data_IF_249719863525
#
_entry.id   IF_249719863525
#
_cell.length_a   1.000
_cell.length_b   1.000
_cell.length_c   1.000
_cell.angle_alpha   90.00
_cell.angle_beta   90.00
_cell.angle_gamma   90.00
#
_symmetry.space_group_name_H-M   'P 1'
#
loop_
_entity.id
_entity.type
_entity.pdbx_description
1 polymer ?
#
# COMPACT_ATOMS: atom_id res chain seq x y z
N UNK A 1 12.00 -7.51 -13.11
CA UNK A 1 12.57 -6.14 -13.16
C UNK A 1 13.68 -6.33 -12.11
N UNK A 2 14.65 -5.20 -12.03
CA UNK A 2 15.34 -4.88 -10.83
C UNK A 2 14.90 -3.41 -9.70
N UNK A 3 15.20 -3.55 -9.10
CA UNK A 3 14.48 -2.24 -7.98
C UNK A 3 15.21 -1.19 -8.63
N UNK A 4 14.84 -0.01 -7.96
CA UNK A 4 15.29 1.19 -8.74
C UNK A 4 14.84 2.12 -7.29
N UNK A 5 16.53 2.12 -6.40
CA UNK A 5 16.12 2.64 -5.05
C UNK A 5 16.05 4.51 -4.87
N UNK A 6 16.34 4.97 -6.37
CA UNK A 6 16.42 6.19 -6.90
C UNK A 6 14.61 7.04 -7.50
N UNK A 7 14.01 5.76 -7.70
CA UNK A 7 12.35 6.01 -8.09
C UNK A 7 11.77 5.55 -6.97
N UNK A 8 12.16 5.20 -6.38
CA UNK A 8 11.70 4.60 -4.69
C UNK A 8 11.51 5.74 -3.90
N UNK A 9 12.69 6.37 -3.77
CA UNK A 9 13.12 7.47 -3.00
C UNK A 9 12.43 9.03 -3.94
N UNK A 10 12.11 8.99 -4.93
CA UNK A 10 12.34 10.44 -5.52
C UNK A 10 10.70 10.35 -6.27
N UNK A 11 9.72 9.65 -6.54
CA UNK A 11 8.96 8.90 -6.97
C UNK A 11 8.14 8.35 -5.73
N UNK A 12 7.82 7.51 -5.33
CA UNK A 12 7.02 6.22 -5.03
C UNK A 12 6.77 7.03 -3.44
N UNK A 13 7.85 6.91 -2.77
CA UNK A 13 7.80 7.50 -1.58
C UNK A 13 7.12 8.86 -1.30
N UNK A 14 7.47 10.34 -1.91
CA UNK A 14 6.71 11.24 -1.91
C UNK A 14 5.06 11.22 -2.84
N UNK A 15 5.19 10.46 -3.19
CA UNK A 15 3.30 9.88 -3.77
C UNK A 15 2.75 9.27 -2.44
N UNK A 16 3.20 8.71 -1.87
CA UNK A 16 2.42 7.67 -0.34
C UNK A 16 2.58 9.36 1.08
N UNK A 17 3.77 10.39 0.81
CA UNK A 17 3.49 11.65 1.64
C UNK A 17 2.48 12.75 1.24
N UNK A 18 1.96 12.45 -0.12
CA UNK A 18 1.31 13.38 -0.89
C UNK A 18 -0.10 12.52 -0.23
N UNK A 19 -0.33 11.03 -0.59
CA UNK A 19 -1.76 10.31 0.45
C UNK A 19 -2.12 10.63 1.92
N UNK A 20 -0.83 10.64 2.65
CA UNK A 20 -0.84 11.09 4.00
C UNK A 20 -1.77 13.05 3.68
N UNK A 21 -1.07 13.70 3.02
CA UNK A 21 -1.10 15.22 3.11
C UNK A 21 -2.68 15.23 2.61
N UNK A 22 -3.23 14.80 1.39
CA UNK A 22 -4.96 14.94 1.42
C UNK A 22 -5.78 14.63 2.53
N UNK A 23 -5.08 13.56 3.10
CA UNK A 23 -5.93 13.11 4.34
C UNK A 23 -5.90 14.24 5.56
N UNK A 24 -4.68 14.88 5.88
CA UNK A 24 -4.32 15.48 7.07
C UNK A 24 -4.51 16.77 6.97
N UNK A 25 -4.93 17.52 5.15
CA UNK A 25 -5.54 18.99 4.92
C UNK A 25 -5.91 18.48 3.88
N UNK A 26 -7.77 18.01 4.09
CA UNK A 26 -8.40 18.20 3.23
C UNK A 26 -8.85 19.26 2.75
N UNK A 27 -8.53 19.24 0.94
CA UNK A 27 -9.15 20.54 0.14
C UNK A 27 -7.75 21.10 -0.24
N UNK A 28 -6.62 20.40 0.14
CA UNK A 28 -5.42 21.46 -0.18
C UNK A 28 -4.71 20.48 -1.10
N UNK A 29 -3.87 21.43 -2.22
CA UNK A 29 -3.18 20.35 -3.51
C UNK A 29 -2.04 19.75 -2.77
N UNK A 30 -2.01 18.50 -3.36
CA UNK A 30 -0.92 17.87 -2.48
C UNK A 30 0.24 18.10 -3.26
N UNK A 31 1.46 17.83 -2.71
CA UNK A 31 3.11 18.03 -3.29
C UNK A 31 3.21 16.58 -3.28
N UNK A 32 3.44 17.41 -5.00
CA UNK A 32 3.83 15.90 -5.71
C UNK A 32 5.31 15.68 -6.38
N UNK A 33 5.36 14.52 -6.76
CA UNK A 33 6.61 14.83 -7.64
C UNK A 33 6.58 15.27 -8.99
N UNK A 34 7.89 16.08 -9.38
CA UNK A 34 7.80 16.56 -10.73
C UNK A 34 6.86 16.02 -12.03
N UNK A 35 6.02 16.74 -12.55
CA UNK A 35 5.20 16.50 -13.63
C UNK A 35 3.83 15.03 -13.42
N UNK A 36 4.07 15.01 -11.66
CA UNK A 36 3.07 14.43 -11.26
C UNK A 36 1.71 15.46 -10.99
N UNK A 37 0.41 14.88 -11.55
CA UNK A 37 -0.84 15.59 -11.35
C UNK A 37 -1.63 14.16 -10.59
N UNK A 38 -2.90 15.01 -9.70
CA UNK A 38 -3.53 14.20 -8.66
C UNK A 38 -4.66 14.10 -9.90
N UNK A 39 -5.36 12.81 -10.32
CA UNK A 39 -6.77 12.92 -10.67
C UNK A 39 -7.97 12.90 -10.14
N UNK A 40 -7.95 12.15 -9.04
CA UNK A 40 -9.12 11.39 -8.30
C UNK A 40 -8.54 11.33 -6.73
N UNK A 41 -9.30 11.59 -5.66
CA UNK A 41 -8.93 10.91 -4.20
C UNK A 41 -9.60 9.51 -3.76
N UNK A 42 -8.65 8.54 -3.22
CA UNK A 42 -9.20 7.13 -2.83
C UNK A 42 -10.17 7.24 -1.36
N UNK A 43 -11.58 7.48 -2.06
CA UNK A 43 -12.33 7.66 -0.80
C UNK A 43 -13.14 5.88 -0.68
N UNK A 44 -12.86 6.00 0.98
CA UNK A 44 -14.52 4.75 1.20
C UNK A 44 -15.29 5.36 1.21
N UNK A 45 -16.39 4.17 0.73
CA UNK A 45 -17.92 4.20 0.83
C UNK A 45 -18.71 3.91 1.94
N UNK A 46 -18.45 4.75 2.96
CA UNK A 46 -19.11 4.68 4.35
C UNK A 46 -20.32 4.02 4.25
N UNK A 47 -21.36 3.76 3.26
CA UNK A 47 -22.24 2.89 3.14
C UNK A 47 -22.37 1.61 3.32
N UNK A 48 -20.88 1.15 2.93
CA UNK A 48 -21.28 -0.31 2.76
C UNK A 48 -20.54 -0.98 4.27
N UNK A 49 -20.63 0.27 5.39
CA UNK A 49 -20.08 -0.21 7.11
C UNK A 49 -21.16 -1.27 7.15
N UNK A 50 -22.52 -1.02 6.22
CA UNK A 50 -23.34 -2.01 6.87
C UNK A 50 -23.62 -3.27 6.51
N UNK A 51 -22.57 -3.45 5.66
CA UNK A 51 -22.09 -4.89 4.94
C UNK A 51 -20.93 -5.61 5.95
N UNK A 52 -20.31 -4.84 6.55
CA UNK A 52 -19.55 -5.16 7.55
C UNK A 52 -19.79 -5.83 8.88
N UNK A 53 -21.54 -5.50 9.07
CA UNK A 53 -22.15 -5.98 10.51
C UNK A 53 -21.61 -7.53 11.00
N UNK A 54 -21.96 -8.22 9.56
CA UNK A 54 -21.37 -9.53 10.09
C UNK A 54 -20.13 -10.42 10.29
N UNK A 55 -19.09 -9.27 10.35
CA UNK A 55 -17.84 -9.37 10.75
C UNK A 55 -17.72 -9.64 12.26
N UNK A 56 -16.78 -10.29 12.99
CA UNK A 56 -16.44 -10.61 14.17
C UNK A 56 -15.91 -9.22 14.36
N UNK A 57 -16.29 -8.78 15.55
CA UNK A 57 -16.51 -7.48 16.52
C UNK A 57 -15.06 -6.70 16.05
N UNK A 58 -14.10 -7.42 16.24
CA UNK A 58 -12.53 -7.08 16.25
C UNK A 58 -12.35 -6.26 14.57
N UNK A 59 -12.50 -7.03 13.90
CA UNK A 59 -12.56 -6.81 12.57
C UNK A 59 -13.37 -5.34 12.28
N UNK A 60 -14.27 -5.49 11.89
CA UNK A 60 -15.49 -4.67 12.10
C UNK A 60 -14.92 -3.17 12.72
N UNK A 61 -14.82 -3.53 14.34
CA UNK A 61 -14.25 -2.04 15.10
C UNK A 61 -12.94 -1.67 14.47
N UNK A 62 -12.18 -2.24 13.81
CA UNK A 62 -10.49 -1.72 13.47
C UNK A 62 -11.31 -1.10 11.96
N UNK A 63 -12.12 -1.50 11.11
CA UNK A 63 -12.76 -0.59 10.13
C UNK A 63 -13.17 0.70 10.69
N UNK A 64 -14.15 0.31 11.26
CA UNK A 64 -14.87 1.85 11.76
C UNK A 64 -13.61 2.44 12.50
N UNK A 65 -13.30 2.22 12.99
CA UNK A 65 -12.11 2.68 13.65
C UNK A 65 -11.07 3.98 12.51
N UNK A 66 -10.93 3.11 11.81
CA UNK A 66 -9.78 4.09 10.76
C UNK A 66 -10.85 4.53 9.64
N UNK A 67 -11.96 4.29 9.41
CA UNK A 67 -12.86 4.97 8.24
C UNK A 67 -13.27 6.63 9.16
N UNK A 68 -14.06 6.13 10.96
CA UNK A 68 -14.29 7.59 11.63
C UNK A 68 -13.13 8.15 11.41
N UNK A 69 -12.05 8.49 11.59
CA UNK A 69 -10.63 9.01 11.73
C UNK A 69 -10.91 9.95 10.25
N UNK A 70 -11.31 9.43 9.16
CA UNK A 70 -11.84 10.01 7.59
C UNK A 70 -11.35 8.98 6.55
N UNK A 71 -12.09 8.81 5.64
CA UNK A 71 -12.80 8.25 4.35
C UNK A 71 -11.37 8.24 3.83
N UNK A 72 -10.74 8.99 3.04
CA UNK A 72 -10.16 9.38 2.37
C UNK A 72 -8.63 8.76 2.19
N UNK A 73 -7.95 7.30 1.97
CA UNK A 73 -7.08 6.95 1.64
C UNK A 73 -6.20 6.98 1.00
N UNK A 74 -6.43 7.78 0.02
CA UNK A 74 -4.94 7.61 -0.81
C UNK A 74 -5.48 8.42 -1.57
N UNK A 75 -4.52 9.30 -3.25
CA UNK A 75 -4.51 9.29 -4.32
C UNK A 75 -4.58 8.34 -5.82
N UNK A 76 -5.14 8.71 -7.08
CA UNK A 76 -4.70 8.23 -7.98
C UNK A 76 -4.20 9.81 -8.62
N UNK A 77 -3.42 9.30 -9.94
CA UNK A 77 -3.36 10.23 -10.56
C UNK A 77 -2.06 10.09 -11.50
N UNK A 78 -1.29 10.62 -12.41
CA UNK A 78 -0.92 10.54 -13.37
C UNK A 78 0.64 11.48 -13.84
N UNK A 79 1.59 10.98 -14.43
CA UNK A 79 2.66 11.92 -15.02
C UNK A 79 2.41 11.82 -16.51
N UNK A 80 1.87 12.99 -17.44
CA UNK A 80 1.49 13.07 -18.90
C UNK A 80 2.70 12.62 -19.21
N UNK A 81 3.68 13.36 -18.77
CA UNK A 81 5.27 13.44 -19.85
C UNK A 81 4.73 12.36 -20.75
N UNK A 82 5.49 12.51 -22.15
CA UNK A 82 5.62 12.25 -23.35
C UNK A 82 7.11 10.82 -22.95
N UNK A 83 7.31 11.14 -22.17
CA UNK A 83 9.12 10.63 -22.17
C UNK A 83 8.52 9.11 -20.37
N UNK A 84 7.64 9.52 -19.78
CA UNK A 84 7.06 9.07 -18.31
C UNK A 84 6.06 7.98 -18.49
N UNK A 85 4.78 8.89 -19.42
CA UNK A 85 3.49 8.19 -19.88
C UNK A 85 3.02 7.43 -18.19
N UNK A 86 3.04 7.57 -17.29
CA UNK A 86 3.03 6.82 -15.57
C UNK A 86 1.41 7.45 -15.16
N UNK A 87 0.82 6.49 -14.85
CA UNK A 87 -0.36 6.50 -13.88
C UNK A 87 -0.29 5.97 -12.52
N UNK A 88 -0.71 6.60 -11.13
CA UNK A 88 -0.28 6.11 -9.98
C UNK A 88 -1.19 5.82 -8.90
N UNK A 89 -1.33 4.84 -8.39
CA UNK A 89 -2.17 4.58 -7.21
C UNK A 89 -1.22 5.08 -5.87
N UNK A 90 -1.60 5.70 -4.89
CA UNK A 90 -0.67 5.33 -3.64
C UNK A 90 -1.86 5.65 -2.61
N UNK A 91 -1.62 4.49 -1.66
CA UNK A 91 -2.05 4.30 -0.22
C UNK A 91 -1.33 4.84 0.85
N UNK A 92 -2.25 5.66 1.81
CA UNK A 92 -1.97 5.97 3.23
C UNK A 92 -2.00 5.26 3.91
N UNK A 93 -1.39 4.92 5.27
CA UNK A 93 -1.48 4.88 6.50
C UNK A 93 -2.31 4.93 7.30
N UNK A 94 -2.58 4.53 8.81
CA UNK A 94 -3.23 5.46 9.58
C UNK A 94 -2.20 6.34 10.25
N UNK A 95 -2.78 6.82 11.03
CA UNK A 95 -2.09 8.21 12.20
C UNK A 95 -2.04 7.02 13.46
N UNK A 96 -2.79 6.32 13.49
CA UNK A 96 -2.91 5.62 15.42
C UNK A 96 -2.28 4.28 15.40
N UNK A 97 -1.11 4.36 14.69
CA UNK A 97 -0.50 3.05 14.28
C UNK A 97 -0.32 2.24 16.10
N UNK A 98 0.02 2.83 17.24
CA UNK A 98 -0.34 2.38 18.31
C UNK A 98 -1.27 1.51 18.64
N UNK A 99 -2.64 2.24 17.97
CA UNK A 99 -3.96 1.67 18.32
C UNK A 99 -4.18 0.17 17.57
N UNK A 100 -4.06 0.06 16.69
CA UNK A 100 -4.34 -1.06 15.49
C UNK A 100 -3.05 -2.12 16.02
N UNK A 101 -2.04 -1.86 16.34
CA UNK A 101 -1.09 -2.61 16.55
C UNK A 101 -1.33 -3.67 17.79
N UNK A 102 -2.34 -2.76 19.11
CA UNK A 102 -2.75 -3.76 20.12
C UNK A 102 -4.24 -4.41 19.94
N UNK A 103 -4.54 -3.69 19.18
CA UNK A 103 -6.07 -4.76 18.42
C UNK A 103 -5.88 -5.65 17.05
N UNK A 104 -4.95 -5.96 16.96
CA UNK A 104 -4.59 -7.04 15.37
C UNK A 104 -5.14 -8.21 16.28
N UNK A 105 -6.29 -8.51 14.78
CA UNK A 105 -7.33 -9.76 14.89
C UNK A 105 -5.65 -9.96 13.84
N UNK A 106 -5.86 -11.61 13.81
CA UNK A 106 -5.05 -12.86 12.88
C UNK A 106 -6.60 -13.21 11.87
N UNK A 107 -7.66 -12.91 12.53
CA UNK A 107 -8.99 -13.58 11.12
C UNK A 107 -8.43 -13.46 10.34
N UNK A 108 -8.58 -14.84 9.32
CA UNK A 108 -7.99 -14.41 7.60
C UNK A 108 -10.22 -14.94 6.64
N UNK A 109 -10.15 -14.27 5.78
CA UNK A 109 -11.08 -14.70 4.60
C UNK A 109 -10.47 -14.70 3.57
N UNK A 110 -11.71 -15.30 2.44
CA UNK A 110 -10.97 -15.33 1.20
C UNK A 110 -10.70 -14.29 0.54
N UNK A 111 -9.93 -14.09 -0.65
CA UNK A 111 -9.31 -12.84 -1.11
C UNK A 111 -10.87 -12.61 -2.27
N UNK A 112 -11.67 -11.94 -1.87
CA UNK A 112 -12.96 -11.69 -2.69
C UNK A 112 -12.60 -11.25 -4.39
N UNK A 113 -11.98 -10.52 -4.80
CA UNK A 113 -12.20 -9.54 -5.53
C UNK A 113 -11.65 -10.46 -6.72
N UNK A 114 -10.63 -11.47 -6.70
CA UNK A 114 -10.62 -12.80 -7.47
C UNK A 114 -10.63 -14.20 -7.40
N UNK A 115 -11.89 -14.98 -7.84
CA UNK A 115 -12.00 -16.27 -7.31
C UNK A 115 -10.74 -16.88 -6.85
N UNK A 116 -10.22 -17.95 -5.98
CA UNK A 116 -9.54 -18.49 -5.60
C UNK A 116 -8.00 -18.38 -5.51
N UNK A 117 -7.75 -17.21 -5.33
CA UNK A 117 -6.97 -16.45 -4.77
C UNK A 117 -6.12 -16.78 -3.52
N UNK A 118 -6.56 -16.94 -2.76
CA UNK A 118 -6.29 -17.64 -1.32
C UNK A 118 -6.86 -16.96 -0.18
N UNK A 119 -6.19 -16.89 1.30
CA UNK A 119 -6.89 -16.10 1.93
C UNK A 119 -5.68 -14.58 2.65
N UNK A 120 -6.50 -13.86 3.37
CA UNK A 120 -5.92 -12.71 3.02
C UNK A 120 -6.57 -12.32 4.67
N UNK A 121 -6.00 -10.74 4.93
CA UNK A 121 -6.09 -10.49 6.64
C UNK A 121 -7.73 -10.05 6.71
N UNK A 122 -8.54 -10.50 7.32
CA UNK A 122 -10.27 -10.15 7.01
C UNK A 122 -10.52 -8.60 7.21
N UNK A 123 -9.50 -7.74 7.80
CA UNK A 123 -9.86 -6.46 8.48
C UNK A 123 -9.54 -5.57 7.49
N UNK A 124 -8.40 -5.99 6.76
CA UNK A 124 -7.55 -5.18 5.26
C UNK A 124 -8.85 -5.32 4.32
N UNK A 125 -9.20 -6.88 3.72
CA UNK A 125 -9.85 -7.23 2.72
C UNK A 125 -11.35 -6.42 3.37
N UNK A 126 -11.77 -5.77 4.13
CA UNK A 126 -13.22 -5.66 4.39
C UNK A 126 -12.98 -3.86 3.81
N UNK A 127 -11.71 -3.22 4.81
CA UNK A 127 -11.12 -1.97 4.29
C UNK A 127 -11.38 -1.92 3.11
N UNK A 128 -10.48 -2.68 2.68
CA UNK A 128 -10.60 -2.86 0.75
C UNK A 128 -11.80 -2.55 -0.02
N UNK A 129 -12.54 -3.39 0.51
CA UNK A 129 -13.64 -3.35 -0.18
C UNK A 129 -14.75 -2.39 -0.10
N UNK A 130 -14.36 -1.48 1.02
CA UNK A 130 -14.73 0.15 1.25
C UNK A 130 -14.53 1.10 -0.35
N UNK A 131 -13.34 0.71 -0.49
CA UNK A 131 -12.21 1.81 -1.17
C UNK A 131 -12.32 1.29 -2.89
N UNK A 132 -12.60 -0.22 -2.99
CA UNK A 132 -12.81 -1.14 -4.01
C UNK A 132 -13.56 0.03 -5.13
N UNK A 133 -14.23 0.36 -4.93
CA UNK A 133 -15.34 1.45 -5.51
C UNK A 133 -15.09 2.78 -6.55
N UNK A 134 -14.55 3.16 -5.51
CA UNK A 134 -13.40 4.50 -5.63
C UNK A 134 -12.23 4.13 -6.68
N UNK A 135 -11.42 3.55 -6.36
CA UNK A 135 -10.64 2.74 -7.12
C UNK A 135 -10.82 2.53 -8.64
N UNK A 136 -12.18 1.51 -8.82
CA UNK A 136 -12.25 0.99 -10.08
C UNK A 136 -13.23 2.30 -11.01
N UNK A 137 -13.47 3.24 -10.23
CA UNK A 137 -14.23 4.45 -11.39
C UNK A 137 -13.08 5.45 -11.60
N UNK A 138 -11.86 5.33 -11.16
CA UNK A 138 -10.98 6.65 -10.99
C UNK A 138 -10.09 6.38 -12.40
N UNK A 139 -9.80 5.09 -12.32
CA UNK A 139 -8.17 4.23 -12.56
C UNK A 139 -8.21 4.37 -13.86
N UNK A 140 -9.02 4.03 -14.37
CA UNK A 140 -8.92 4.11 -16.08
C UNK A 140 -8.95 5.62 -16.64
N UNK A 141 -9.18 6.49 -16.40
CA UNK A 141 -9.46 8.06 -16.37
C UNK A 141 -7.54 8.37 -16.17
N UNK A 142 -7.34 8.09 -15.55
CA UNK A 142 -5.96 7.99 -14.83
C UNK A 142 -5.07 7.45 -15.43
N UNK A 143 -4.90 6.34 -16.17
CA UNK A 143 -4.59 5.34 -16.96
C UNK A 143 -4.34 5.81 -18.64
N UNK A 144 -5.54 7.07 -18.73
CA UNK A 144 -5.42 7.49 -20.03
C UNK A 144 -4.32 7.98 -20.62
N UNK A 145 -3.35 7.24 -22.00
CA UNK A 145 -2.27 7.55 -22.76
C UNK A 145 -0.96 7.12 -21.76
N UNK A 146 -1.41 6.83 -20.12
CA UNK A 146 -0.05 5.86 -20.08
C UNK A 146 -0.09 4.47 -20.32
N UNK A 147 1.33 4.10 -20.36
CA UNK A 147 2.13 2.89 -20.79
C UNK A 147 2.44 2.01 -19.06
N UNK A 148 3.00 2.70 -18.49
CA UNK A 148 2.97 2.49 -16.69
C UNK A 148 2.01 2.82 -15.75
N UNK A 149 1.56 1.50 -14.72
CA UNK A 149 1.08 1.74 -13.51
C UNK A 149 1.81 1.58 -12.54
N UNK A 150 2.57 2.21 -11.72
CA UNK A 150 2.69 2.57 -10.04
C UNK A 150 1.46 2.12 -9.58
N UNK A 151 1.82 1.65 -8.13
CA UNK A 151 0.92 1.24 -7.04
C UNK A 151 1.75 1.30 -5.81
N UNK A 152 1.52 2.17 -4.70
CA UNK A 152 2.87 1.94 -3.78
C UNK A 152 1.59 2.68 -2.27
N UNK A 153 2.37 2.44 -1.42
CA UNK A 153 1.37 2.43 0.45
C UNK A 153 2.17 2.44 1.45
N UNK A 154 2.45 3.11 2.42
CA UNK A 154 3.11 2.96 3.44
C UNK A 154 1.91 2.04 4.40
N UNK A 155 2.88 1.31 5.37
CA UNK A 155 1.46 0.35 6.51
C UNK A 155 0.91 -0.39 6.27
N UNK A 156 -0.60 0.32 7.06
CA UNK A 156 -1.86 -0.16 6.81
C UNK A 156 -2.12 -0.05 5.05
N UNK A 157 -1.72 1.35 4.18
CA UNK A 157 -1.30 1.49 2.81
C UNK A 157 -0.61 1.00 2.16
N UNK A 158 0.18 0.16 2.47
CA UNK A 158 1.07 -0.58 1.95
C UNK A 158 -0.09 -2.32 1.86
N UNK A 159 -0.37 -2.24 2.90
CA UNK A 159 -1.65 -3.84 2.49
C UNK A 159 -2.80 -3.98 1.54
N UNK A 160 -3.28 -2.02 1.97
CA UNK A 160 -3.88 -2.20 0.55
C UNK A 160 -3.61 -1.95 -0.87
N UNK A 161 -2.78 -1.51 -1.38
CA UNK A 161 -1.98 -1.68 -2.08
C UNK A 161 -1.81 -2.95 -2.52
N UNK A 162 -1.48 -4.23 -1.73
CA UNK A 162 -0.95 -5.42 -1.85
C UNK A 162 -2.54 -6.17 -2.71
N UNK A 163 -3.50 -5.99 -1.58
CA UNK A 163 -4.72 -6.06 -1.71
C UNK A 163 -5.79 -5.69 -3.25
N UNK A 164 -4.87 -4.10 -3.25
CA UNK A 164 -5.32 -3.92 -4.76
C UNK A 164 -4.41 -4.32 -6.46
N UNK A 165 -3.44 -4.69 -6.29
CA UNK A 165 -2.05 -4.95 -7.44
C UNK A 165 -3.31 -5.75 -8.21
N UNK A 166 -3.14 -7.46 -7.69
CA UNK A 166 -4.32 -8.38 -8.51
C UNK A 166 -5.48 -8.06 -9.05
N UNK A 167 -6.72 -7.22 -8.03
CA UNK A 167 -7.75 -6.97 -8.60
C UNK A 167 -7.37 -5.80 -9.79
N UNK A 168 -6.23 -4.79 -9.79
CA UNK A 168 -6.16 -4.12 -11.29
C UNK A 168 -6.03 -4.94 -11.94
N UNK A 169 -5.19 -5.71 -12.12
CA UNK A 169 -4.70 -6.76 -13.52
C UNK A 169 -5.96 -7.51 -13.81
N UNK A 170 -6.44 -7.93 -12.94
CA UNK A 170 -8.09 -8.75 -13.05
C UNK A 170 -8.93 -8.01 -13.53
N UNK A 171 -9.31 -7.60 -13.11
CA UNK A 171 -10.78 -6.86 -13.05
C UNK A 171 -11.13 -5.28 -13.95
N UNK A 172 -9.86 -4.21 -13.89
CA UNK A 172 -9.97 -2.98 -14.20
C UNK A 172 -9.16 -3.11 -15.59
N UNK A 173 -9.69 -1.81 -16.35
CA UNK A 173 -9.43 -1.54 -17.38
C UNK A 173 -8.29 0.15 -16.93
N UNK A 174 -7.49 0.54 -17.68
CA UNK A 174 -6.98 -0.53 -18.86
C UNK A 174 -5.62 -1.45 -18.25
N UNK A 175 -5.68 -2.52 -19.00
CA UNK A 175 -4.86 -3.88 -18.61
C UNK A 175 -3.37 -3.57 -18.89
N UNK A 176 -2.66 -2.43 -16.98
CA UNK A 176 -1.50 -2.34 -17.15
C UNK A 176 -1.40 -3.11 -15.82
N UNK A 177 -0.22 -3.58 -16.08
CA UNK A 177 0.41 -4.37 -14.89
C UNK A 177 1.16 -3.37 -14.03
N UNK A 178 0.86 -3.57 -12.89
CA UNK A 178 1.35 -2.55 -11.63
C UNK A 178 2.68 -2.59 -11.26
N UNK A 179 3.16 -2.17 -11.17
CA UNK A 179 5.01 -2.12 -10.34
C UNK A 179 4.96 -1.45 -9.04
N UNK A 180 4.76 -2.61 -8.56
CA UNK A 180 4.30 -2.53 -6.32
C UNK A 180 5.50 -2.04 -6.19
N UNK A 181 5.49 -0.64 -5.42
CA UNK A 181 6.92 -0.85 -4.54
C UNK A 181 6.15 -0.29 -2.83
N UNK A 182 5.99 -0.94 -2.14
CA UNK A 182 5.24 -1.10 -0.78
C UNK A 182 6.47 -0.09 0.55
N UNK A 183 6.47 0.55 1.55
CA UNK A 183 7.18 0.90 2.68
C UNK A 183 6.97 0.39 3.72
N UNK A 184 7.45 0.02 4.61
CA UNK A 184 7.04 -0.91 6.04
C UNK A 184 5.07 -1.91 6.21
N UNK A 185 5.11 -2.29 5.21
CA UNK A 185 3.70 -3.29 5.27
C UNK A 185 4.13 -4.38 5.76
N UNK A 186 2.86 -4.53 6.44
CA UNK A 186 2.49 -5.75 7.24
C UNK A 186 2.53 -6.95 6.51
N UNK A 187 2.50 -8.24 6.68
CA UNK A 187 1.93 -9.75 5.96
C UNK A 187 0.76 -9.05 5.54
N UNK A 188 0.58 -9.34 4.58
CA UNK A 188 -1.10 -9.20 3.62
C UNK A 188 -1.91 -10.73 3.69
N UNK A 189 -1.83 -12.07 3.50
CA UNK A 189 -2.20 -12.94 3.29
C UNK A 189 -1.42 -14.31 4.04
N UNK A 190 -2.18 -15.63 3.33
CA UNK A 190 -1.49 -16.87 3.89
C UNK A 190 -1.18 -17.33 2.62
N UNK A 191 0.02 -18.66 2.59
CA UNK A 191 0.49 -19.10 1.44
C UNK A 191 0.27 -19.43 0.55
N UNK A 192 -1.25 -19.43 0.22
CA UNK A 192 -2.05 -19.28 -1.05
C UNK A 192 -2.61 -18.09 -2.08
N UNK A 193 -2.72 -16.85 -1.53
CA UNK A 193 -2.51 -15.69 -1.61
C UNK A 193 -1.02 -15.44 -2.31
N UNK A 194 0.20 -15.55 -1.42
CA UNK A 194 1.42 -15.20 -1.87
C UNK A 194 1.85 -16.20 -2.72
N UNK A 195 1.36 -17.41 -3.03
CA UNK A 195 1.69 -17.81 -4.44
C UNK A 195 0.90 -17.20 -5.37
N UNK A 196 -0.03 -17.38 -5.63
CA UNK A 196 -1.38 -16.50 -6.60
C UNK A 196 -0.88 -15.08 -6.60
N UNK A 197 -0.42 -14.21 -5.89
CA UNK A 197 0.16 -12.95 -6.29
C UNK A 197 1.38 -13.02 -6.97
N UNK A 198 2.70 -13.82 -6.48
CA UNK A 198 3.64 -13.76 -7.04
C UNK A 198 3.88 -14.19 -8.55
N UNK A 199 2.47 -14.81 -8.67
CA UNK A 199 2.38 -15.32 -9.68
C UNK A 199 1.58 -14.56 -10.80
N UNK A 200 0.99 -13.79 -10.44
CA UNK A 200 0.35 -12.27 -11.09
C UNK A 200 0.76 -11.08 -11.30
N UNK A 201 2.08 -10.98 -10.30
CA UNK A 201 2.45 -9.80 -10.49
C UNK A 201 3.75 -9.72 -10.17
N UNK A 202 4.51 -9.54 -11.47
CA UNK A 202 5.87 -9.79 -11.70
C UNK A 202 6.50 -8.58 -10.72
N UNK A 203 6.30 -7.49 -10.91
CA UNK A 203 7.48 -6.52 -10.10
C UNK A 203 6.62 -6.10 -8.71
N UNK A 204 6.83 -7.03 -7.32
CA UNK A 204 6.36 -6.30 -6.64
C UNK A 204 7.94 -6.42 -5.51
N UNK A 205 8.17 -4.58 -4.90
CA UNK A 205 9.40 -4.58 -3.98
C UNK A 205 9.05 -3.97 -2.89
N UNK A 206 9.27 -4.64 -1.56
CA UNK A 206 8.64 -4.22 -0.41
C UNK A 206 10.17 -3.67 0.44
N UNK A 207 10.02 -2.19 0.52
CA UNK A 207 11.00 -1.46 1.59
C UNK A 207 11.22 -1.75 2.87
N UNK A 208 11.57 -2.43 3.35
CA UNK A 208 11.18 -3.01 4.81
C UNK A 208 12.65 -1.74 5.94
N UNK A 209 12.33 -1.21 7.12
CA UNK A 209 13.62 -0.77 7.43
C UNK A 209 13.85 -1.51 8.68
N UNK A 210 15.16 -1.15 8.77
CA UNK A 210 15.86 -1.61 10.15
C UNK A 210 15.29 -1.79 11.51
N UNK A 211 14.39 -2.28 12.27
CA UNK A 211 13.92 -2.36 13.60
C UNK A 211 12.83 -1.67 13.56
N UNK A 212 12.11 -1.86 12.09
CA UNK A 212 10.75 -1.44 12.08
C UNK A 212 9.80 -2.74 12.14
N UNK A 213 8.84 -2.41 13.18
CA UNK A 213 8.06 -3.84 13.97
C UNK A 213 7.07 -4.14 12.98
N UNK A 214 6.51 -2.82 12.14
CA UNK A 214 5.35 -3.36 11.60
C UNK A 214 5.33 -4.71 10.43
N UNK A 215 6.28 -4.93 9.47
CA UNK A 215 6.73 -5.72 8.72
C UNK A 215 6.93 -6.98 9.06
N UNK A 216 6.46 -7.21 10.33
CA UNK A 216 6.86 -8.18 10.98
C UNK A 216 5.66 -9.13 11.35
N UNK A 217 4.43 -7.95 11.38
CA UNK A 217 3.00 -8.13 11.89
C UNK A 217 2.52 -8.55 10.58
N UNK A 218 1.46 -9.71 10.98
CA UNK A 218 0.70 -10.35 11.88
C UNK A 218 1.94 -11.25 12.03
N UNK A 219 2.39 -11.66 13.09
CA UNK A 219 3.34 -12.79 13.17
C UNK A 219 2.93 -14.13 12.73
N UNK A 220 3.69 -15.01 12.49
CA UNK A 220 3.05 -16.13 11.49
C UNK A 220 3.05 -17.21 12.76
N UNK A 221 1.89 -18.17 12.64
CA UNK A 221 1.24 -19.15 13.79
C UNK A 221 1.44 -19.97 13.45
N UNK A 222 1.28 -21.43 13.81
CA UNK A 222 1.26 -22.55 13.14
C UNK A 222 0.05 -22.54 12.47
N UNK A 223 -0.84 -22.00 12.91
CA UNK A 223 -2.56 -22.08 11.67
C UNK A 223 -2.48 -21.30 11.14
N UNK A 224 -2.23 -20.27 11.00
CA UNK A 224 -1.92 -18.99 10.11
C UNK A 224 -0.40 -18.25 9.94
N UNK A 225 -0.17 -19.06 9.07
CA UNK A 225 0.91 -18.52 8.45
C UNK A 225 0.95 -17.35 7.41
N UNK A 226 0.78 -16.11 7.96
CA UNK A 226 1.16 -15.05 7.26
C UNK A 226 2.25 -15.20 6.54
N UNK A 227 2.41 -14.82 5.36
CA UNK A 227 3.65 -14.77 4.28
C UNK A 227 3.68 -13.10 3.55
N UNK A 228 4.64 -12.74 3.53
CA UNK A 228 5.19 -11.66 2.19
C UNK A 228 4.92 -12.02 1.07
N UNK A 229 3.88 -10.80 -0.06
CA UNK A 229 4.48 -10.92 -1.11
C UNK A 229 6.20 -10.50 -1.84
N UNK A 230 6.09 -10.91 -2.94
CA UNK A 230 7.17 -10.08 -3.69
C UNK A 230 8.37 -10.03 -3.04
N UNK A 231 9.43 -9.48 -3.63
CA UNK A 231 10.92 -9.63 -3.08
C UNK A 231 11.26 -8.19 -1.71
N UNK A 232 11.88 -8.27 -0.55
CA UNK A 232 12.37 -7.39 0.05
C UNK A 232 13.20 -6.94 -0.28
N UNK A 233 13.46 -5.78 0.22
CA UNK A 233 14.91 -4.54 0.13
C UNK A 233 14.76 -3.71 1.29
N UNK A 234 15.73 -4.54 1.83
CA UNK A 234 16.53 -4.05 3.36
C UNK A 234 16.97 -2.63 3.19
N UNK A 235 16.33 -1.72 4.20
CA UNK A 235 17.39 -0.44 4.42
C UNK A 235 17.20 -0.14 6.00
N UNK A 236 18.80 1.04 6.10
CA UNK A 236 18.89 1.32 7.74
C UNK A 236 18.57 2.71 7.63
N UNK A 237 18.04 3.40 8.10
CA UNK A 237 17.62 4.63 8.33
C UNK A 237 19.03 4.97 9.16
N UNK A 238 19.66 4.27 10.06
CA UNK A 238 20.33 4.83 11.11
C UNK A 238 19.55 5.39 12.34
N UNK A 239 20.21 5.86 13.04
CA UNK A 239 19.27 6.72 14.38
C UNK A 239 18.58 5.92 14.95
N UNK A 240 17.53 6.40 16.10
CA UNK A 240 16.54 5.49 17.35
C UNK A 240 16.22 4.63 17.20
N UNK A 241 16.30 3.76 17.90
CA UNK A 241 15.86 2.34 17.65
C UNK A 241 13.84 2.36 18.14
N UNK A 242 13.69 3.64 18.16
CA UNK A 242 11.87 3.99 18.69
C UNK A 242 10.95 3.76 17.39
N UNK A 243 10.06 3.48 17.26
CA UNK A 243 9.42 2.67 16.56
C UNK A 243 8.81 3.87 15.66
N UNK A 244 8.03 4.59 16.46
CA UNK A 244 7.96 6.22 15.77
C UNK A 244 8.62 6.62 14.80
N UNK A 245 9.92 6.45 15.15
CA UNK A 245 11.12 6.77 14.04
C UNK A 245 11.38 5.92 12.99
N UNK A 246 11.21 4.55 13.31
CA UNK A 246 11.65 3.61 12.34
C UNK A 246 10.74 3.36 11.47
N UNK A 247 9.39 2.96 12.12
CA UNK A 247 8.44 3.30 10.57
C UNK A 247 7.92 4.69 10.04
N UNK A 248 8.33 5.85 10.63
CA UNK A 248 8.09 7.08 9.89
C UNK A 248 8.70 7.08 8.06
N UNK A 249 8.16 7.99 7.36
CA UNK A 249 8.31 8.18 5.57
C UNK A 249 9.70 8.61 5.90
N UNK A 250 10.14 9.33 7.11
CA UNK A 250 11.18 10.29 6.92
C UNK A 250 12.31 8.74 7.15
N UNK A 251 12.29 7.81 8.06
CA UNK A 251 13.48 6.82 8.37
C UNK A 251 13.19 5.89 7.07
N UNK A 252 12.47 5.99 6.24
CA UNK A 252 12.48 4.82 5.02
C UNK A 252 13.07 5.88 3.85
N UNK A 253 12.80 7.38 3.82
CA UNK A 253 13.65 7.79 3.01
C UNK A 253 15.77 7.87 3.21
N UNK A 254 15.67 8.14 4.71
CA UNK A 254 17.18 8.32 5.07
C UNK A 254 17.64 6.67 4.48
N UNK A 255 16.81 5.55 5.12
CA UNK A 255 17.26 4.47 4.67
C UNK A 255 17.97 4.30 2.77
N UNK A 256 16.96 4.83 2.21
CA UNK A 256 17.23 4.41 1.16
C UNK A 256 18.14 5.65 0.38
N UNK A 257 18.40 6.49 0.91
CA UNK A 257 19.51 7.36 1.07
C UNK A 257 20.77 6.52 0.92
N UNK A 258 20.88 6.15 2.11
CA UNK A 258 21.69 4.99 2.66
C UNK A 258 22.12 4.16 1.57
N UNK A 259 21.39 3.85 1.28
CA UNK A 259 21.27 2.48 -0.05
C UNK A 259 21.90 3.01 -1.02
N UNK A 260 21.04 4.37 -1.82
CA UNK A 260 21.55 4.75 -3.08
C UNK A 260 23.50 4.70 -2.47
N UNK A 261 24.15 5.67 -1.63
CA UNK A 261 24.90 5.60 -1.49
C UNK A 261 25.72 4.81 -1.30
N UNK A 262 25.41 3.79 -0.72
CA UNK A 262 25.99 2.52 -0.67
C UNK A 262 26.48 1.67 -2.24
N UNK A 263 25.23 2.04 -2.86
CA UNK A 263 25.84 1.05 -4.28
C UNK A 263 26.41 2.15 -4.94
N UNK A 264 26.84 3.87 -4.42
CA UNK A 264 27.55 4.37 -5.71
C UNK A 264 29.14 4.13 -5.31
N UNK A 265 29.39 4.11 -3.89
CA UNK A 265 30.36 3.56 -3.42
C UNK A 265 31.08 2.22 -4.08
N UNK A 266 30.08 1.20 -4.31
CA UNK A 266 30.48 -0.08 -4.98
C UNK A 266 31.07 -0.23 -6.28
N UNK A 267 30.59 0.82 -7.14
CA UNK A 267 30.49 0.90 -8.43
C UNK A 267 31.93 1.95 -8.95
#
# INVERSE_FOLDING_TARGET
>A
MSFDPQFARDTMLPLVAAAYQVFEMPGTTPVLPPGYQQTALLEADRSLLTAIADLPQRARSFVETVTDAGTVFGLIGNNPEPAVKTAFVAFRGTRTESEWLQNFDIVTTAYRPVPNFGDVHMGWMALFETIRASLTSNLAAACGGCNQLVVTGHSLGAALAVLAAPDIVTNMPPKLEPKLTTFGGPRAGLHDFVVAFNTTIESCFRVVNQFDVVPHLPLPFPRLPYEHVGVQIAVDSGGPIDQAYRHSLAAYRSGLDNLIAAQTTAA
#
